data_IF_760050371260
#
_entry.id   IF_760050371260
#
_cell.length_a   1.000
_cell.length_b   1.000
_cell.length_c   1.000
_cell.angle_alpha   90.00
_cell.angle_beta   90.00
_cell.angle_gamma   90.00
#
_symmetry.space_group_name_H-M   'P 1'
#
loop_
_entity.id
_entity.type
_entity.pdbx_description
1 polymer ?
#
# COMPACT_ATOMS: atom_id res chain seq x y z
N UNK A 1 0.23 4.74 14.30
CA UNK A 1 0.06 6.15 14.41
C UNK A 1 -0.35 6.05 15.94
N UNK A 2 -1.23 5.61 16.66
CA UNK A 2 -1.40 5.58 17.90
C UNK A 2 -0.59 5.64 19.18
N UNK A 3 0.42 4.50 19.23
CA UNK A 3 1.18 4.17 19.68
C UNK A 3 2.77 5.42 19.36
N UNK A 4 2.55 6.17 18.15
CA UNK A 4 3.73 6.98 17.98
C UNK A 4 3.18 8.07 17.94
N UNK A 5 1.75 8.18 18.37
CA UNK A 5 1.62 9.76 18.58
C UNK A 5 1.93 9.56 20.50
N UNK A 6 1.52 8.57 20.97
CA UNK A 6 2.07 8.21 22.62
C UNK A 6 3.52 8.29 22.78
N UNK A 7 4.31 7.82 22.10
CA UNK A 7 6.03 8.03 21.87
C UNK A 7 6.06 9.31 21.59
N UNK A 8 5.78 10.26 20.86
CA UNK A 8 5.54 11.21 20.76
C UNK A 8 5.28 12.14 21.69
N UNK A 9 4.67 11.97 22.91
CA UNK A 9 3.87 12.85 23.70
C UNK A 9 2.69 13.35 23.42
N UNK A 10 2.12 13.46 22.33
CA UNK A 10 0.84 13.90 21.45
C UNK A 10 -0.44 13.17 22.59
N UNK A 11 -1.11 13.79 23.25
CA UNK A 11 -2.73 13.37 23.97
C UNK A 11 -3.75 13.05 22.99
N UNK A 12 -4.02 11.54 22.86
CA UNK A 12 -4.90 11.49 21.78
C UNK A 12 -6.22 10.84 22.90
N UNK A 13 -6.78 12.23 23.20
CA UNK A 13 -8.03 11.76 23.63
C UNK A 13 -9.49 10.90 22.62
N UNK A 14 -9.83 9.69 23.51
CA UNK A 14 -10.79 8.85 22.79
C UNK A 14 -11.32 8.78 23.92
N UNK A 15 -12.94 8.89 23.66
CA UNK A 15 -13.60 8.97 24.33
C UNK A 15 -14.04 7.78 25.06
N UNK A 16 -14.65 7.55 26.54
CA UNK A 16 -14.84 6.39 26.95
C UNK A 16 -15.30 5.17 26.49
N UNK A 17 -16.80 5.99 25.55
CA UNK A 17 -17.30 4.74 24.85
C UNK A 17 -16.52 4.20 23.92
N UNK A 18 -15.44 4.73 23.36
CA UNK A 18 -14.90 4.00 22.06
C UNK A 18 -13.84 3.22 23.18
N UNK A 19 -13.20 3.01 23.79
CA UNK A 19 -12.48 2.33 24.91
C UNK A 19 -12.17 0.69 24.67
N UNK A 20 -13.69 0.38 24.31
CA UNK A 20 -13.60 -1.04 24.00
C UNK A 20 -13.65 -1.66 22.96
N UNK A 21 -13.69 -0.83 21.71
CA UNK A 21 -13.43 -0.62 20.21
C UNK A 21 -11.88 -0.60 20.22
N UNK A 22 -11.15 0.23 20.89
CA UNK A 22 -9.46 0.24 20.88
C UNK A 22 -9.09 -0.74 21.59
N UNK A 23 -9.73 -1.35 22.34
CA UNK A 23 -9.24 -2.99 22.87
C UNK A 23 -9.58 -4.07 22.07
N UNK A 24 -10.53 -4.04 21.39
CA UNK A 24 -10.91 -5.16 20.27
C UNK A 24 -10.06 -4.41 19.30
N UNK A 25 -9.20 -3.77 18.56
CA UNK A 25 -8.89 -3.37 17.41
C UNK A 25 -7.15 -3.90 18.31
N UNK A 26 -6.83 -3.11 19.09
CA UNK A 26 -4.99 -3.43 19.42
C UNK A 26 -5.35 -4.97 19.43
N UNK A 27 -6.34 -5.60 19.94
CA UNK A 27 -6.05 -7.13 19.88
C UNK A 27 -5.88 -7.82 18.80
N UNK A 28 -7.16 -7.36 17.97
CA UNK A 28 -7.67 -8.02 16.29
C UNK A 28 -5.95 -7.82 15.46
N UNK A 29 -5.21 -6.68 15.58
CA UNK A 29 -3.87 -6.38 15.21
C UNK A 29 -3.18 -7.54 15.82
N UNK A 30 -2.95 -7.64 16.96
CA UNK A 30 -1.72 -8.96 17.61
C UNK A 30 -2.08 -10.56 16.44
N UNK A 31 -3.58 -10.88 16.70
CA UNK A 31 -4.08 -11.89 15.98
C UNK A 31 -3.35 -11.99 14.72
N UNK A 32 -3.42 -10.70 13.89
CA UNK A 32 -3.33 -10.98 12.08
C UNK A 32 -2.22 -11.02 12.05
N UNK A 33 -1.01 -10.33 13.12
CA UNK A 33 0.71 -10.45 13.33
C UNK A 33 1.09 -11.84 13.74
N UNK A 34 0.30 -12.80 14.80
CA UNK A 34 0.61 -13.68 14.67
C UNK A 34 0.45 -14.80 13.67
N UNK A 35 -0.78 -14.56 13.08
CA UNK A 35 -1.46 -15.40 11.50
C UNK A 35 -0.23 -15.20 10.94
N UNK A 36 0.46 -14.50 10.44
CA UNK A 36 1.38 -13.95 9.46
C UNK A 36 2.54 -14.72 9.69
N UNK A 37 2.58 -14.93 11.00
CA UNK A 37 3.94 -15.43 11.43
C UNK A 37 4.04 -17.47 11.35
N UNK A 38 2.47 -17.96 11.42
CA UNK A 38 2.00 -19.09 10.99
C UNK A 38 2.33 -19.00 9.72
N UNK A 39 1.21 -18.47 8.95
CA UNK A 39 1.54 -19.07 7.23
C UNK A 39 2.57 -19.46 6.97
N UNK A 40 3.36 -18.65 6.78
CA UNK A 40 4.75 -18.92 5.88
C UNK A 40 4.40 -18.34 4.95
N UNK A 41 5.74 -18.57 3.71
CA UNK A 41 6.18 -17.61 2.66
C UNK A 41 5.12 -18.26 1.44
N UNK A 42 3.81 -17.90 1.63
CA UNK A 42 2.61 -18.54 0.38
C UNK A 42 2.64 -17.10 -0.08
N UNK A 43 3.37 -16.89 -1.20
CA UNK A 43 3.17 -16.08 -2.64
C UNK A 43 2.29 -16.38 -3.41
N UNK A 44 0.95 -16.12 -3.15
CA UNK A 44 -0.55 -15.74 -3.58
C UNK A 44 -1.38 -14.45 -2.94
N UNK A 45 -0.63 -13.87 -1.78
CA UNK A 45 -0.97 -12.79 -1.03
C UNK A 45 -0.02 -12.04 -1.27
N UNK A 46 -0.31 -10.26 -1.33
CA UNK A 46 0.80 -9.34 -0.76
C UNK A 46 1.00 -10.00 0.21
N UNK A 47 2.32 -9.81 1.37
CA UNK A 47 2.64 -9.89 2.67
C UNK A 47 2.12 -8.50 3.43
N UNK A 48 2.12 -9.03 4.81
CA UNK A 48 1.41 -7.98 5.67
C UNK A 48 2.77 -6.62 5.47
N UNK A 49 3.59 -7.09 4.95
CA UNK A 49 4.92 -5.96 4.46
C UNK A 49 4.71 -4.64 3.38
N UNK A 50 3.09 -5.25 2.85
CA UNK A 50 3.07 -3.66 2.25
C UNK A 50 2.56 -2.74 2.51
N UNK A 51 2.10 -3.36 4.57
CA UNK A 51 1.80 -1.87 5.43
C UNK A 51 2.63 -1.71 6.58
N UNK A 52 3.81 -1.44 6.18
CA UNK A 52 5.15 -1.59 6.61
C UNK A 52 5.09 0.01 8.19
N UNK A 53 4.99 0.63 7.36
CA UNK A 53 3.67 2.12 8.16
C UNK A 53 3.77 1.42 9.30
N UNK A 54 2.38 0.52 9.26
CA UNK A 54 1.53 0.38 10.81
C UNK A 54 2.56 -0.77 11.03
N UNK A 55 3.32 -1.65 10.79
CA UNK A 55 3.53 -2.81 11.84
C UNK A 55 4.44 -1.90 12.93
N UNK A 56 4.67 -2.59 14.07
CA UNK A 56 5.52 -3.04 15.18
C UNK A 56 6.92 -2.59 14.51
N UNK A 57 8.21 -1.69 15.66
CA UNK A 57 9.23 -1.85 15.26
C UNK A 57 10.05 -2.84 15.41
N UNK A 58 10.83 -2.95 14.44
CA UNK A 58 11.62 -4.37 13.72
C UNK A 58 10.96 -5.78 14.22
N UNK A 59 9.71 -5.55 13.21
CA UNK A 59 8.62 -6.72 13.16
C UNK A 59 9.42 -7.31 11.76
N UNK A 60 10.49 -6.44 10.77
CA UNK A 60 11.07 -6.42 9.63
C UNK A 60 12.18 -6.69 10.18
N UNK A 61 13.13 -7.03 9.10
CA UNK A 61 14.30 -7.22 8.72
C UNK A 61 15.41 -6.27 7.62
N UNK A 62 16.47 -5.88 6.98
CA UNK A 62 16.33 -5.03 6.10
C UNK A 62 16.39 -5.93 4.59
N UNK A 63 16.97 -7.44 5.49
CA UNK A 63 16.75 -8.23 3.77
C UNK A 63 15.57 -8.76 3.79
N UNK A 64 14.68 -8.55 4.75
CA UNK A 64 12.74 -8.64 3.75
C UNK A 64 12.53 -7.60 2.68
N UNK A 65 13.12 -6.32 3.30
CA UNK A 65 12.84 -5.13 2.32
C UNK A 65 13.16 -5.45 0.93
N UNK A 66 14.47 -5.67 0.78
CA UNK A 66 15.20 -6.00 0.14
C UNK A 66 14.83 -7.44 -1.06
N UNK A 67 14.52 -8.08 -0.49
CA UNK A 67 13.70 -9.42 -1.37
C UNK A 67 12.55 -8.89 -1.66
N UNK A 68 11.42 -7.79 -1.23
CA UNK A 68 10.47 -7.61 -1.55
C UNK A 68 10.13 -5.60 -2.47
N UNK A 69 11.54 -5.19 -2.63
CA UNK A 69 11.47 -4.26 -3.53
C UNK A 69 11.30 -4.47 -4.79
N UNK A 70 10.36 -3.66 -5.64
CA UNK A 70 10.42 -3.56 -6.81
C UNK A 70 11.37 -3.16 -7.84
N UNK A 71 11.65 -3.12 -9.50
CA UNK A 71 12.05 -2.66 -9.87
C UNK A 71 12.25 -0.91 -9.97
N UNK A 72 11.36 -0.56 -9.55
CA UNK A 72 11.07 0.94 -9.34
C UNK A 72 11.77 1.76 -8.07
N UNK A 73 12.36 0.35 -6.95
CA UNK A 73 12.40 0.49 -5.89
C UNK A 73 11.16 1.28 -5.09
N UNK A 74 9.97 0.94 -5.62
CA UNK A 74 8.93 0.92 -4.41
C UNK A 74 8.73 -0.83 -3.70
N UNK A 75 8.21 -0.48 -2.42
CA UNK A 75 7.59 -1.43 -1.14
C UNK A 75 6.34 -1.77 -2.04
N UNK A 76 5.85 -2.84 -2.90
CA UNK A 76 4.59 -3.00 -3.11
C UNK A 76 3.69 -1.92 -3.77
N UNK A 77 4.53 -0.91 -4.30
CA UNK A 77 3.95 0.25 -5.12
C UNK A 77 3.32 1.34 -4.10
N UNK A 78 3.91 0.88 -2.47
CA UNK A 78 3.06 1.64 -1.90
C UNK A 78 4.16 3.13 -1.23
N UNK A 79 4.00 4.41 -1.36
CA UNK A 79 4.61 5.35 -0.90
C UNK A 79 5.00 5.37 0.47
N UNK A 80 3.90 4.86 1.55
CA UNK A 80 4.01 5.09 2.32
C UNK A 80 4.47 3.82 3.29
N UNK A 81 4.70 2.77 2.73
CA UNK A 81 5.14 1.51 2.99
C UNK A 81 7.08 2.03 2.79
N UNK A 82 7.29 2.65 1.71
CA UNK A 82 8.38 2.87 0.93
C UNK A 82 9.17 3.71 1.66
N UNK A 83 8.19 4.99 1.96
CA UNK A 83 8.40 5.65 3.05
C UNK A 83 9.31 5.44 4.51
N UNK A 84 8.48 4.08 5.06
CA UNK A 84 8.93 3.53 6.11
C UNK A 84 10.25 2.50 5.52
N UNK A 85 10.69 1.86 4.63
CA UNK A 85 11.57 1.36 4.31
C UNK A 85 12.67 2.22 4.53
N UNK A 86 12.91 3.49 3.74
CA UNK A 86 13.74 4.33 3.76
C UNK A 86 14.33 5.03 5.39
N UNK A 87 13.22 5.47 5.66
CA UNK A 87 13.43 5.60 7.62
C UNK A 87 14.36 5.01 8.11
N UNK A 88 13.72 3.50 8.01
CA UNK A 88 14.36 2.56 8.74
C UNK A 88 15.79 2.14 8.28
N UNK A 89 15.81 2.07 7.04
CA UNK A 89 17.27 1.28 6.45
C UNK A 89 18.32 1.94 5.81
N UNK A 90 17.42 3.11 5.04
CA UNK A 90 18.43 4.40 4.20
C UNK A 90 18.14 3.50 2.99
N UNK A 91 18.04 3.16 2.62
CA UNK A 91 17.68 2.34 1.18
C UNK A 91 17.79 3.40 -0.06
N UNK A 92 18.65 3.56 -0.78
CA UNK A 92 18.55 4.34 -2.08
C UNK A 92 17.36 4.18 -3.27
N UNK A 93 17.44 3.15 -3.53
CA UNK A 93 16.13 2.69 -4.61
C UNK A 93 14.82 3.60 -3.89
N UNK A 94 14.76 3.39 -2.73
CA UNK A 94 13.53 3.76 -1.79
C UNK A 94 13.55 5.16 -2.19
N UNK A 95 14.03 5.66 -1.94
CA UNK A 95 14.51 7.00 -2.09
C UNK A 95 14.64 7.84 -3.44
N UNK A 96 15.11 6.97 -4.18
CA UNK A 96 15.09 7.22 -6.00
C UNK A 96 13.31 7.43 -5.99
N UNK A 97 12.88 5.90 -5.99
CA UNK A 97 11.06 6.16 -5.62
C UNK A 97 10.33 7.44 -5.23
N UNK A 98 10.93 7.69 -3.95
CA UNK A 98 9.75 8.68 -3.29
C UNK A 98 10.48 9.90 -3.95
N UNK A 99 11.83 10.37 -4.53
CA UNK A 99 11.74 11.35 -5.01
C UNK A 99 11.17 11.49 -6.19
N UNK A 100 10.71 10.30 -6.80
CA UNK A 100 9.85 10.59 -8.47
C UNK A 100 8.79 10.49 -8.25
N UNK A 101 8.00 10.38 -7.00
CA UNK A 101 6.88 10.94 -6.18
C UNK A 101 6.81 12.16 -6.18
N UNK A 102 7.50 13.06 -5.24
CA UNK A 102 7.40 13.71 -4.67
C UNK A 102 7.49 14.92 -6.36
N UNK A 103 7.83 14.48 -7.07
CA UNK A 103 8.56 15.20 -8.58
C UNK A 103 7.17 14.70 -9.56
N UNK A 104 6.54 14.15 -9.61
CA UNK A 104 5.22 13.88 -9.91
C UNK A 104 4.25 14.40 -9.74
N UNK A 105 3.62 14.46 -7.88
CA UNK A 105 2.84 14.40 -7.23
C UNK A 105 3.44 15.89 -6.11
N UNK A 106 3.70 17.09 -6.65
CA UNK A 106 3.70 17.96 -5.45
C UNK A 106 3.32 18.41 -3.98
N UNK A 107 1.96 17.77 -4.75
CA UNK A 107 1.54 18.24 -3.15
C UNK A 107 0.60 17.03 -2.16
N UNK A 108 0.59 15.64 -2.81
CA UNK A 108 0.38 14.64 -1.46
C UNK A 108 0.73 13.27 -2.93
N UNK A 109 1.01 12.47 -2.11
CA UNK A 109 1.20 10.92 -2.78
C UNK A 109 -0.02 10.15 -2.97
N UNK A 110 -0.42 9.25 -3.79
CA UNK A 110 -1.58 8.19 -3.65
C UNK A 110 -1.59 7.04 -3.18
N UNK A 111 -2.14 6.54 -2.09
CA UNK A 111 -1.93 5.10 -1.39
C UNK A 111 -1.30 4.24 -2.25
N UNK A 112 -1.12 3.74 -3.59
CA UNK A 112 -0.58 3.11 -4.08
C UNK A 112 -0.06 3.80 -5.91
N UNK A 113 1.38 3.47 -6.35
CA UNK A 113 1.90 3.62 -7.93
C UNK A 113 2.78 3.06 -7.56
N UNK A 114 3.35 2.51 -9.24
CA UNK A 114 2.25 3.01 -9.96
C UNK A 114 1.37 2.12 -10.39
N UNK A 115 0.16 2.84 -10.83
CA UNK A 115 -1.29 1.93 -10.53
C UNK A 115 -1.16 1.05 -12.23
N UNK A 116 -1.87 -0.40 -11.62
CA UNK A 116 -1.77 -1.16 -12.82
C UNK A 116 -2.63 -0.45 -13.94
N UNK A 117 -1.88 -0.13 -15.15
CA UNK A 117 -2.57 0.90 -16.08
C UNK A 117 -3.45 0.19 -17.09
N UNK A 118 -3.17 -1.14 -17.25
CA UNK A 118 -4.02 -2.33 -17.90
C UNK A 118 -5.38 -2.55 -17.05
N UNK A 119 -4.88 -2.88 -15.73
CA UNK A 119 -6.10 -2.92 -14.86
C UNK A 119 -7.01 -1.74 -14.71
N UNK A 120 -6.78 -0.11 -15.08
CA UNK A 120 -7.12 0.76 -15.45
C UNK A 120 -8.24 0.72 -16.33
N UNK A 121 -7.36 0.48 -17.28
CA UNK A 121 -8.30 0.20 -19.24
C UNK A 121 -9.21 -0.33 -19.03
N UNK A 122 -8.83 -2.03 -18.11
CA UNK A 122 -10.32 -2.78 -18.16
C UNK A 122 -11.23 -2.17 -17.33
N UNK A 123 -11.01 -1.53 -15.96
CA UNK A 123 -12.10 -0.65 -15.46
C UNK A 123 -13.24 0.63 -16.42
N UNK A 124 -11.94 1.28 -17.20
CA UNK A 124 -12.59 2.20 -17.50
C UNK A 124 -13.83 1.51 -18.69
N UNK A 125 -13.25 0.54 -19.46
CA UNK A 125 -13.92 -0.09 -20.38
C UNK A 125 -15.20 -0.93 -19.66
N UNK A 126 -15.61 -1.40 -19.01
CA UNK A 126 -16.24 -1.94 -18.06
C UNK A 126 -16.90 -1.34 -17.82
N UNK A 127 -17.09 -0.10 -17.02
CA UNK A 127 -17.91 1.26 -16.74
C UNK A 127 -18.54 1.53 -17.63
N UNK A 128 -17.74 1.22 -18.96
CA UNK A 128 -18.53 1.94 -20.19
C UNK A 128 -19.59 1.28 -20.57
N UNK A 129 -19.30 -0.41 -20.73
CA UNK A 129 -20.63 -1.17 -20.66
C UNK A 129 -21.42 -1.32 -19.69
N UNK A 130 -20.88 -1.40 -18.60
CA UNK A 130 -22.05 -1.16 -17.14
C UNK A 130 -23.12 0.24 -17.43
N UNK A 131 -22.52 1.11 -17.98
CA UNK A 131 -23.49 2.45 -18.28
C UNK A 131 -24.32 2.38 -19.21
N UNK A 132 -24.36 1.56 -20.37
CA UNK A 132 -24.89 1.54 -21.82
C UNK A 132 -24.28 2.19 -22.77
N UNK A 133 -22.50 2.45 -22.22
CA UNK A 133 -22.56 3.52 -23.16
C UNK A 133 -20.89 3.53 -23.70
N UNK A 134 -20.76 1.54 -24.10
CA UNK A 134 -20.08 1.27 -24.97
C UNK A 134 -19.82 1.35 -26.53
N UNK A 135 -21.61 1.12 -26.50
CA UNK A 135 -21.64 1.36 -28.48
C UNK A 135 -21.20 2.66 -29.06
N UNK A 136 -20.98 3.86 -28.02
CA UNK A 136 -20.57 5.33 -28.30
C UNK A 136 -18.82 5.17 -28.80
N UNK A 137 -18.66 4.18 -27.99
CA UNK A 137 -16.83 4.04 -27.63
C UNK A 137 -16.26 2.63 -28.20
N UNK A 138 -16.86 2.04 -29.12
CA UNK A 138 -16.19 0.76 -29.92
C UNK A 138 -15.14 0.95 -30.01
N UNK A 139 -14.52 1.50 -30.90
CA UNK A 139 -13.18 1.51 -31.50
C UNK A 139 -12.16 1.61 -30.05
N UNK A 140 -12.47 2.77 -29.11
CA UNK A 140 -11.62 3.17 -28.09
C UNK A 140 -11.55 1.55 -26.95
N UNK A 141 -12.39 0.95 -26.92
CA UNK A 141 -12.60 0.05 -26.21
C UNK A 141 -12.11 -1.73 -26.90
N UNK A 142 -11.86 -1.55 -28.13
CA UNK A 142 -10.89 -2.22 -28.69
C UNK A 142 -9.64 -2.19 -28.70
N UNK A 143 -9.67 -1.08 -28.79
CA UNK A 143 -8.23 -0.63 -28.48
C UNK A 143 -7.10 -0.64 -27.28
N UNK A 144 -7.91 -0.94 -26.21
CA UNK A 144 -7.50 -0.91 -24.83
C UNK A 144 -7.59 -2.65 -24.85
N UNK A 145 -8.63 -3.35 -25.27
CA UNK A 145 -8.32 -4.26 -25.14
C UNK A 145 -7.23 -5.05 -25.88
N UNK A 146 -7.01 -4.74 -26.80
CA UNK A 146 -5.65 -5.34 -27.78
C UNK A 146 -4.32 -4.55 -27.18
N UNK A 147 -4.39 -3.61 -26.24
CA UNK A 147 -3.14 -3.49 -25.49
C UNK A 147 -2.78 -4.13 -24.26
N UNK A 148 -4.30 -4.51 -23.62
CA UNK A 148 -4.36 -5.36 -22.83
C UNK A 148 -3.87 -6.81 -22.88
N UNK A 149 -4.09 -7.51 -24.35
CA UNK A 149 -4.03 -8.84 -24.24
C UNK A 149 -2.56 -9.23 -25.38
#
# INVERSE_FOLDING_TARGET
>A
MIELADIMGLDVLFPDSSRATMSYIVNRRKTFLYKEEVVGDFHCYPPILSYLEALPPKYVNEKDIFKNLSEDGSLFQSPSATAKAFMDYGNKECLTYLKSMAQRFPKAVPQAYPMDEDLIKLCIANQLKKFGLGEYFVGEIETLMAQVY
#
